data_IF_487911837052
#
_entry.id   IF_487911837052
#
_cell.length_a   1.000
_cell.length_b   1.000
_cell.length_c   1.000
_cell.angle_alpha   90.00
_cell.angle_beta   90.00
_cell.angle_gamma   90.00
#
_symmetry.space_group_name_H-M   'P 1'
#
loop_
_entity.id
_entity.type
_entity.pdbx_description
1 polymer ?
#
# COMPACT_ATOMS: atom_id res chain seq x y z
N UNK A 1 -9.95 -10.50 8.45
CA UNK A 1 -9.13 -9.20 8.06
C UNK A 1 -8.30 -9.20 10.28
N UNK A 2 -7.24 -9.38 9.89
CA UNK A 2 -6.20 -9.66 11.06
C UNK A 2 -5.44 -7.80 11.43
N UNK A 3 -6.20 -7.15 11.40
CA UNK A 3 -5.92 -5.64 11.49
C UNK A 3 -4.71 -4.63 11.24
N UNK A 4 -4.08 -5.80 9.69
CA UNK A 4 -3.16 -5.27 9.27
C UNK A 4 -3.46 -3.86 8.42
N UNK A 5 -2.78 -3.35 8.00
CA UNK A 5 -3.02 -2.35 6.71
C UNK A 5 -2.05 -2.57 5.72
N UNK A 6 -3.14 -2.36 4.51
CA UNK A 6 -2.71 -2.83 3.18
C UNK A 6 -2.84 -1.75 2.09
N UNK A 7 -1.47 -1.43 1.65
CA UNK A 7 -1.13 -0.21 0.83
C UNK A 7 -0.61 -1.06 -0.71
N UNK A 8 -0.99 -0.41 -2.02
CA UNK A 8 -0.69 -0.55 -3.05
C UNK A 8 0.12 0.97 -3.65
N UNK A 9 1.52 0.70 -4.65
CA UNK A 9 1.75 1.55 -5.12
C UNK A 9 0.49 1.90 -6.66
N UNK A 10 1.03 3.07 -6.75
CA UNK A 10 0.44 3.99 -7.85
C UNK A 10 0.86 3.07 -9.60
N UNK A 11 -0.25 2.96 -10.40
CA UNK A 11 -0.03 2.51 -11.87
C UNK A 11 1.29 3.38 -12.69
N UNK A 12 1.24 4.29 -12.76
CA UNK A 12 2.27 5.03 -13.21
C UNK A 12 3.71 5.11 -12.64
N UNK A 13 3.76 4.36 -11.35
CA UNK A 13 4.92 4.31 -10.97
C UNK A 13 5.30 2.60 -11.30
N UNK A 14 4.59 1.96 -11.70
CA UNK A 14 5.10 0.55 -11.64
C UNK A 14 5.23 -0.23 -13.41
N UNK A 15 6.44 -0.98 -13.38
CA UNK A 15 6.66 -1.23 -14.88
C UNK A 15 5.10 -2.24 -15.28
N UNK A 16 4.99 -3.26 -14.36
CA UNK A 16 3.59 -4.33 -14.75
C UNK A 16 2.61 -4.48 -13.38
N UNK A 17 1.22 -3.51 -13.59
CA UNK A 17 0.60 -3.38 -12.58
C UNK A 17 -0.43 -4.83 -12.12
N UNK A 18 -0.06 -5.96 -12.44
CA UNK A 18 -0.72 -7.01 -12.37
C UNK A 18 -1.22 -7.08 -11.08
N UNK A 19 -0.36 -7.06 -10.26
CA UNK A 19 -0.56 -7.37 -8.89
C UNK A 19 -1.48 -6.51 -7.75
N UNK A 20 -0.81 -5.19 -7.94
CA UNK A 20 -1.54 -3.90 -7.24
C UNK A 20 -3.50 -4.53 -7.74
N UNK A 21 -3.38 -4.36 -8.96
CA UNK A 21 -4.80 -4.41 -9.41
C UNK A 21 -5.78 -5.59 -8.80
N UNK A 22 -4.53 -6.86 -9.04
CA UNK A 22 -5.38 -7.89 -8.63
C UNK A 22 -6.17 -7.61 -6.85
N UNK A 23 -5.65 -6.95 -6.41
CA UNK A 23 -5.45 -6.81 -4.93
C UNK A 23 -6.99 -5.40 -4.66
N UNK A 24 -6.78 -4.46 -5.54
CA UNK A 24 -7.71 -3.37 -6.16
C UNK A 24 -9.46 -4.04 -6.31
N UNK A 25 -9.16 -4.58 -6.79
CA UNK A 25 -10.36 -5.64 -7.79
C UNK A 25 -10.64 -6.98 -6.47
N UNK A 26 -9.91 -7.05 -5.42
CA UNK A 26 -10.65 -7.85 -4.48
C UNK A 26 -11.30 -6.65 -2.97
N UNK A 27 -11.13 -5.41 -3.23
CA UNK A 27 -11.36 -4.27 -2.26
C UNK A 27 -10.81 -4.83 -0.79
N UNK A 28 -9.50 -4.78 -1.00
CA UNK A 28 -8.51 -5.28 0.22
C UNK A 28 -7.27 -4.33 0.40
N UNK A 29 -7.71 -3.27 -0.31
CA UNK A 29 -6.46 -2.19 -0.21
C UNK A 29 -7.05 -0.76 0.49
N UNK A 30 -5.95 -0.58 1.61
CA UNK A 30 -6.30 0.38 2.26
C UNK A 30 -5.77 1.71 1.01
N UNK A 31 -5.02 2.05 0.72
CA UNK A 31 -4.22 2.95 0.37
C UNK A 31 -3.38 2.91 -0.54
N UNK A 32 -3.50 3.85 -2.14
CA UNK A 32 -2.76 3.59 -2.84
C UNK A 32 -1.63 4.80 -2.99
N UNK A 33 -0.42 4.70 -3.01
CA UNK A 33 0.82 6.10 -2.38
C UNK A 33 1.64 5.86 -3.83
N UNK A 34 2.58 7.06 -4.56
CA UNK A 34 3.49 6.81 -5.23
C UNK A 34 4.71 6.38 -4.81
N UNK A 35 5.54 5.65 -5.33
CA UNK A 35 6.59 4.66 -5.20
C UNK A 35 7.39 5.72 -4.62
N UNK A 36 7.91 6.64 -4.03
CA UNK A 36 8.85 7.69 -3.75
C UNK A 36 7.96 7.66 -1.84
N UNK A 37 7.25 7.90 -1.83
CA UNK A 37 6.35 8.08 -0.32
C UNK A 37 5.96 6.33 0.27
N UNK A 38 6.15 5.29 -0.41
CA UNK A 38 5.77 4.17 0.48
C UNK A 38 6.95 3.73 1.32
N UNK A 39 7.84 4.34 1.61
CA UNK A 39 8.99 3.67 2.70
C UNK A 39 8.73 4.87 3.87
N UNK A 40 8.29 6.31 2.97
CA UNK A 40 7.74 7.46 4.78
C UNK A 40 6.55 6.87 5.19
N UNK A 41 5.50 6.29 4.36
CA UNK A 41 4.28 5.14 5.15
C UNK A 41 4.12 4.20 5.81
N UNK A 42 5.25 3.39 5.44
CA UNK A 42 5.77 2.50 6.24
C UNK A 42 6.02 2.59 7.40
N UNK A 43 7.11 3.89 7.35
CA UNK A 43 7.47 4.60 8.78
C UNK A 43 6.90 4.78 9.52
N UNK A 44 6.43 5.82 9.20
CA UNK A 44 4.71 6.26 10.09
C UNK A 44 4.28 5.14 10.22
N UNK A 45 3.39 4.63 9.55
CA UNK A 45 2.68 3.02 9.96
C UNK A 45 3.11 2.63 11.10
N UNK A 46 4.35 2.02 11.04
CA UNK A 46 4.86 1.22 12.24
C UNK A 46 5.14 1.97 13.83
N UNK A 47 5.44 3.35 13.59
CA UNK A 47 5.50 4.09 14.40
C UNK A 47 4.36 4.68 15.64
N UNK A 48 3.06 4.61 14.28
CA UNK A 48 1.85 4.40 15.06
C UNK A 48 1.24 3.21 15.35
N UNK A 49 2.10 2.35 15.27
CA UNK A 49 1.59 1.23 15.72
C UNK A 49 1.96 0.38 17.01
N UNK A 50 3.53 1.44 16.96
CA UNK A 50 4.28 1.64 18.58
C UNK A 50 4.05 2.33 19.37
N UNK A 51 2.43 2.85 19.44
CA UNK A 51 1.99 3.99 20.35
C UNK A 51 1.36 3.51 21.40
#
# INVERSE_FOLDING_TARGET
QQGGQTMICREEDCLVYGMARSALARNCVDQVLPLDRMGDEISRIIDDMKG
#
